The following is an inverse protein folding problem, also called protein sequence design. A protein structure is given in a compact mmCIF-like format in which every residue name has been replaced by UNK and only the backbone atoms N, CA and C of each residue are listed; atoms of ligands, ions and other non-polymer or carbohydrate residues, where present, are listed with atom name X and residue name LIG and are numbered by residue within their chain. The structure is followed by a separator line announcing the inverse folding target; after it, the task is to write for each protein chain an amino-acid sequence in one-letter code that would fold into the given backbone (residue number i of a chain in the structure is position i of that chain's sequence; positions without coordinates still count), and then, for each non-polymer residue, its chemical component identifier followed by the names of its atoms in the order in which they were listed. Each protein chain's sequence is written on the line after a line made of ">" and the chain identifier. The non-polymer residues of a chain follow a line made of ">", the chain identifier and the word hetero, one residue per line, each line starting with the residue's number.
data_IF_500794890444
#
_entry.id   IF_500794890444
#
_cell.length_a   1.000
_cell.length_b   1.000
_cell.length_c   1.000
_cell.angle_alpha   90.00
_cell.angle_beta   90.00
_cell.angle_gamma   90.00
#
_symmetry.space_group_name_H-M   'P 1'
#
loop_
_entity.id
_entity.type
_entity.pdbx_description
1 polymer ?
#
# COMPACT_ATOMS: atom_id res chain seq x y z
N UNK A 1 -29.83 -8.35 -54.34
CA UNK A 1 -28.73 -9.01 -53.47
C UNK A 1 -28.44 -8.16 -51.98
N UNK A 2 -28.95 -8.64 -50.57
CA UNK A 2 -29.34 -8.32 -49.23
C UNK A 2 -28.12 -8.97 -48.57
N UNK A 3 -27.21 -8.57 -48.17
CA UNK A 3 -26.22 -8.90 -47.10
C UNK A 3 -26.98 -8.77 -45.41
N UNK A 4 -27.32 -9.95 -45.24
CA UNK A 4 -27.98 -9.78 -43.28
C UNK A 4 -26.58 -10.06 -42.78
N UNK A 5 -26.37 -8.39 -41.82
CA UNK A 5 -24.83 -8.75 -40.52
C UNK A 5 -25.92 -9.64 -39.57
N UNK A 6 -25.05 -11.43 -39.29
CA UNK A 6 -25.62 -11.79 -38.23
C UNK A 6 -24.28 -11.27 -37.17
N UNK A 7 -25.21 -10.69 -36.12
CA UNK A 7 -24.44 -10.52 -34.99
C UNK A 7 -24.85 -11.61 -33.70
N UNK A 8 -24.52 -12.58 -33.33
CA UNK A 8 -24.80 -13.66 -32.11
C UNK A 8 -24.31 -13.24 -31.22
N UNK A 9 -25.48 -12.99 -30.48
CA UNK A 9 -25.30 -12.76 -29.04
C UNK A 9 -24.90 -14.17 -28.10
N UNK A 10 -24.03 -14.53 -27.69
CA UNK A 10 -23.43 -15.23 -26.29
C UNK A 10 -23.30 -14.70 -25.28
N UNK A 11 -24.52 -14.77 -24.56
CA UNK A 11 -24.68 -14.40 -23.49
C UNK A 11 -24.43 -16.09 -22.22
N UNK A 12 -23.07 -16.07 -22.03
CA UNK A 12 -22.64 -17.52 -21.10
C UNK A 12 -22.92 -17.22 -19.81
N UNK A 13 -24.55 -17.83 -19.04
CA UNK A 13 -24.70 -17.97 -17.75
C UNK A 13 -23.24 -18.29 -16.58
N UNK A 14 -23.14 -17.57 -15.79
CA UNK A 14 -22.42 -17.39 -14.71
C UNK A 14 -23.40 -18.28 -13.61
N UNK A 15 -23.20 -19.51 -13.77
CA UNK A 15 -23.73 -20.22 -12.57
C UNK A 15 -23.54 -20.04 -11.12
N UNK A 16 -24.41 -19.66 -10.32
CA UNK A 16 -24.13 -19.34 -8.96
C UNK A 16 -23.31 -20.26 -8.19
N UNK A 17 -22.36 -19.83 -7.47
CA UNK A 17 -21.32 -20.19 -6.04
C UNK A 17 -22.80 -19.53 -5.24
N UNK A 18 -23.61 -20.53 -4.58
CA UNK A 18 -24.20 -20.51 -3.19
C UNK A 18 -23.10 -20.18 -2.28
N UNK A 19 -22.66 -18.72 -1.78
CA UNK A 19 -22.21 -18.55 0.05
C UNK A 19 -23.56 -18.81 0.47
N UNK A 20 -23.07 -19.99 1.41
CA UNK A 20 -23.84 -20.34 2.54
C UNK A 20 -23.88 -18.96 3.45
N UNK A 21 -24.62 -18.59 4.04
CA UNK A 21 -24.56 -17.67 4.82
C UNK A 21 -24.19 -17.63 6.19
N UNK A 22 -22.99 -17.41 7.06
CA UNK A 22 -22.60 -17.89 8.54
C UNK A 22 -23.49 -16.61 8.52
N UNK A 23 -24.84 -17.25 9.31
CA UNK A 23 -25.42 -16.81 10.35
C UNK A 23 -24.52 -16.32 11.50
N UNK A 24 -23.81 -14.30 11.45
CA UNK A 24 -24.05 -14.16 13.02
C UNK A 24 -24.71 -14.56 13.97
N UNK A 25 -24.14 -15.50 14.99
CA UNK A 25 -25.10 -16.23 16.32
C UNK A 25 -25.56 -14.41 17.19
N UNK A 26 -26.44 -13.60 16.83
CA UNK A 26 -26.86 -12.61 18.18
C UNK A 26 -26.68 -13.29 19.38
N UNK A 27 -25.22 -12.69 20.14
CA UNK A 27 -24.83 -12.90 21.58
C UNK A 27 -26.33 -12.33 22.19
N UNK A 28 -27.11 -12.68 23.58
CA UNK A 28 -27.70 -11.75 23.80
C UNK A 28 -27.25 -11.08 24.76
N UNK A 29 -27.46 -9.37 24.88
CA UNK A 29 -26.81 -8.19 25.84
C UNK A 29 -27.24 -8.59 27.05
N UNK A 30 -27.22 -9.16 28.32
CA UNK A 30 -27.53 -9.49 29.62
C UNK A 30 -26.43 -8.69 30.25
N UNK A 31 -26.91 -7.37 30.80
CA UNK A 31 -26.46 -6.50 31.76
C UNK A 31 -25.87 -6.96 32.84
N UNK A 32 -24.33 -6.46 33.00
CA UNK A 32 -24.16 -6.40 34.27
C UNK A 32 -23.43 -4.82 35.20
N UNK A 33 -24.40 -4.57 35.52
CA UNK A 33 -24.49 -3.25 36.15
C UNK A 33 -23.85 -3.74 38.02
N UNK A 34 -22.63 -3.76 37.78
CA UNK A 34 -22.11 -3.53 39.12
C UNK A 34 -21.32 -2.55 39.31
N UNK A 35 -22.07 -1.52 40.57
CA UNK A 35 -21.24 -0.59 40.92
C UNK A 35 -20.40 -0.53 42.10
N UNK A 36 -19.29 -0.43 41.87
CA UNK A 36 -18.55 0.14 42.66
C UNK A 36 -17.88 1.46 42.83
N UNK A 37 -18.74 1.55 44.18
CA UNK A 37 -18.36 3.01 44.89
C UNK A 37 -17.35 2.64 45.42
N UNK A 38 -16.27 3.63 45.54
CA UNK A 38 -15.16 3.57 46.84
C UNK A 38 -14.47 4.57 46.61
N UNK A 39 -14.39 5.78 47.48
CA UNK A 39 -13.64 6.34 48.58
C UNK A 39 -12.38 7.24 47.71
N UNK A 40 -13.01 8.70 47.59
CA UNK A 40 -12.13 9.65 46.94
C UNK A 40 -10.39 9.83 48.31
N UNK A 41 -9.75 9.82 47.62
CA UNK A 41 -8.27 10.16 48.09
C UNK A 41 -7.60 11.34 47.49
N UNK A 42 -7.61 12.46 48.16
CA UNK A 42 -7.16 13.50 47.89
C UNK A 42 -5.54 13.36 47.97
N UNK A 43 -5.19 12.71 46.91
CA UNK A 43 -3.25 13.25 46.72
C UNK A 43 -3.13 14.04 45.69
N UNK A 44 -2.66 15.16 46.21
CA UNK A 44 -2.08 16.07 45.46
C UNK A 44 -0.57 15.83 45.33
N UNK A 45 -0.26 15.15 44.62
CA UNK A 45 1.32 14.34 43.54
C UNK A 45 1.19 16.02 43.08
N UNK A 46 2.58 16.46 43.83
CA UNK A 46 3.51 17.41 42.89
C UNK A 46 3.65 16.31 41.36
N UNK A 47 3.28 16.19 40.63
CA UNK A 47 3.95 15.68 38.99
C UNK A 47 5.15 16.27 38.83
N UNK A 48 6.17 16.58 38.91
CA UNK A 48 7.45 17.03 38.17
C UNK A 48 7.58 15.98 36.91
N UNK A 49 7.07 16.34 36.46
CA UNK A 49 7.28 15.98 34.58
C UNK A 49 8.20 15.67 34.48
N UNK A 50 8.98 14.47 34.39
CA UNK A 50 10.51 14.18 33.78
C UNK A 50 9.84 13.83 32.42
N UNK A 51 10.60 15.35 31.66
CA UNK A 51 10.09 15.10 30.26
C UNK A 51 11.29 14.27 29.87
N UNK A 52 10.86 12.75 29.47
CA UNK A 52 11.57 11.78 28.90
C UNK A 52 12.32 12.52 27.55
N UNK A 53 13.64 12.87 27.23
CA UNK A 53 13.99 13.36 26.52
C UNK A 53 13.96 12.21 25.05
N UNK A 54 13.38 11.22 25.36
CA UNK A 54 13.36 10.20 23.97
C UNK A 54 12.28 9.84 23.48
N UNK A 55 11.01 10.55 23.84
CA UNK A 55 9.91 10.87 23.62
C UNK A 55 9.49 12.14 22.39
N UNK A 56 10.42 12.37 21.96
CA UNK A 56 10.08 13.81 21.01
C UNK A 56 10.69 14.13 20.10
N UNK A 57 10.94 12.77 19.50
CA UNK A 57 11.19 12.70 17.82
C UNK A 57 9.90 12.78 16.85
N UNK A 58 8.45 13.49 17.68
CA UNK A 58 7.42 13.70 16.69
C UNK A 58 7.93 15.08 15.72
N UNK A 59 9.00 14.34 14.72
CA UNK A 59 9.33 15.33 13.76
C UNK A 59 7.80 15.81 13.05
N UNK A 60 7.87 17.26 13.14
CA UNK A 60 6.43 17.83 12.17
C UNK A 60 7.08 17.49 11.18
N UNK A 61 5.71 17.38 10.22
CA UNK A 61 5.07 16.90 9.09
C UNK A 61 5.89 18.02 8.24
N UNK A 62 6.55 17.38 7.00
CA UNK A 62 7.05 18.52 6.14
C UNK A 62 5.94 19.64 5.36
N UNK A 63 4.94 19.13 5.14
CA UNK A 63 4.07 20.07 4.86
C UNK A 63 2.90 20.71 5.68
N UNK A 64 3.35 20.67 7.01
CA UNK A 64 3.05 21.08 8.31
C UNK A 64 1.33 20.39 8.60
N UNK A 65 0.69 20.92 9.60
CA UNK A 65 -0.57 20.42 9.84
C UNK A 65 -1.31 21.69 9.10
N UNK A 66 -2.23 21.00 8.66
CA UNK A 66 -3.38 22.06 8.50
C UNK A 66 -4.77 21.70 8.66
N UNK A 67 -5.66 22.34 9.54
CA UNK A 67 -7.39 21.98 9.76
C UNK A 67 -7.82 21.66 8.62
N UNK A 68 -7.41 22.26 7.53
CA UNK A 68 -8.65 22.36 5.88
C UNK A 68 -7.97 20.61 5.25
N UNK A 69 -9.33 20.24 5.04
CA UNK A 69 -9.45 19.12 3.81
C UNK A 69 -8.51 19.46 2.64
N UNK A 70 -7.65 18.08 2.61
CA UNK A 70 -6.91 18.15 1.35
C UNK A 70 -7.29 18.87 -0.18
N UNK A 71 -8.92 18.53 -0.06
CA UNK A 71 -9.53 19.49 -1.53
C UNK A 71 -9.42 21.03 -1.21
N UNK A 72 -9.28 21.56 -0.19
CA UNK A 72 -9.35 23.13 0.45
C UNK A 72 -7.97 23.69 0.46
N UNK A 73 -6.97 22.54 0.31
CA UNK A 73 -5.53 22.98 0.78
C UNK A 73 -4.83 22.53 -0.23
N UNK A 74 -4.76 23.38 -1.67
CA UNK A 74 -3.61 23.12 -2.45
C UNK A 74 -2.18 22.98 -2.52
N UNK A 75 -1.84 24.23 -1.51
CA UNK A 75 -0.67 23.91 -0.93
C UNK A 75 0.14 22.84 -0.26
N UNK A 76 -0.53 22.38 0.76
CA UNK A 76 -0.75 20.37 1.39
C UNK A 76 -0.84 19.74 0.47
N UNK A 77 -1.46 19.83 -0.45
CA UNK A 77 -1.40 18.80 -1.51
C UNK A 77 -0.71 19.01 -2.47
N UNK A 78 0.37 20.12 -2.94
CA UNK A 78 1.20 20.10 -4.13
C UNK A 78 2.71 19.62 -3.00
N UNK A 79 2.74 20.10 -1.83
CA UNK A 79 4.02 19.62 -0.70
C UNK A 79 3.42 18.50 -1.06
N UNK A 80 2.51 17.40 0.01
CA UNK A 80 2.44 15.92 -0.20
C UNK A 80 2.97 15.36 -1.38
N UNK A 81 2.74 15.93 -2.06
CA UNK A 81 2.94 15.22 -3.72
C UNK A 81 4.77 15.18 -4.24
N UNK A 82 5.33 15.98 -3.32
CA UNK A 82 6.77 16.34 -3.61
C UNK A 82 7.44 14.75 -3.42
N UNK A 83 8.89 14.55 -3.89
CA UNK A 83 9.73 14.03 -3.58
C UNK A 83 11.02 14.51 -3.21
N UNK A 84 11.79 15.33 -2.20
CA UNK A 84 13.12 15.60 -2.57
C UNK A 84 13.58 14.79 -1.92
N UNK A 85 14.93 14.92 -2.08
CA UNK A 85 15.86 13.65 -1.17
C UNK A 85 16.75 14.74 -0.59
N UNK A 86 17.38 14.84 0.46
CA UNK A 86 18.08 15.66 0.87
C UNK A 86 19.78 15.13 0.84
N UNK A 87 20.45 15.91 1.75
CA UNK A 87 22.16 16.01 1.31
C UNK A 87 22.41 14.13 2.14
N UNK A 88 21.85 14.40 2.97
CA UNK A 88 21.95 12.78 3.57
C UNK A 88 21.16 11.36 3.06
N UNK A 89 20.71 11.76 1.98
CA UNK A 89 19.84 10.84 1.03
C UNK A 89 18.27 10.70 2.10
N UNK A 90 18.05 11.18 2.79
CA UNK A 90 16.27 10.70 3.24
C UNK A 90 15.48 11.71 2.40
N UNK A 91 14.72 11.19 1.90
CA UNK A 91 13.37 11.31 1.48
C UNK A 91 12.05 12.01 2.32
N UNK A 92 11.89 13.44 1.24
CA UNK A 92 10.77 14.07 2.35
C UNK A 92 10.03 14.44 1.12
N UNK A 93 8.80 14.41 2.07
CA UNK A 93 7.74 14.07 2.59
C UNK A 93 8.46 12.64 3.48
N UNK A 94 8.04 12.56 4.76
CA UNK A 94 8.28 10.56 4.47
C UNK A 94 7.17 9.83 3.80
N UNK A 95 7.28 8.62 3.72
CA UNK A 95 5.95 7.43 2.89
C UNK A 95 4.80 7.67 3.72
N UNK A 96 4.92 7.73 5.14
CA UNK A 96 3.43 7.68 5.73
C UNK A 96 2.79 9.33 5.78
N UNK A 97 3.07 10.12 5.26
CA UNK A 97 2.72 11.26 5.03
C UNK A 97 2.20 11.42 3.44
N UNK A 98 2.82 10.66 2.73
CA UNK A 98 2.41 10.15 1.45
C UNK A 98 1.21 9.11 1.19
N UNK A 99 1.25 8.05 2.35
CA UNK A 99 -0.22 7.66 2.09
C UNK A 99 -1.04 8.09 2.78
N UNK A 100 -0.71 8.98 4.07
CA UNK A 100 -2.00 9.75 4.39
C UNK A 100 -2.77 10.53 3.05
N UNK A 101 -1.87 11.37 2.44
CA UNK A 101 -2.41 12.16 1.09
C UNK A 101 -3.19 11.28 0.27
N UNK A 102 -2.51 9.94 -0.15
CA UNK A 102 -3.09 8.96 -0.88
C UNK A 102 -4.45 8.79 -0.55
N UNK A 103 -4.72 8.28 0.64
CA UNK A 103 -6.20 7.56 1.18
C UNK A 103 -7.34 8.86 1.35
N UNK A 104 -6.13 10.53 2.24
CA UNK A 104 -7.51 11.37 2.04
C UNK A 104 -7.76 12.00 0.94
N UNK A 105 -6.81 11.54 -0.09
CA UNK A 105 -7.48 12.26 -1.29
C UNK A 105 -7.90 11.26 -2.33
N UNK A 106 -8.17 10.06 -1.77
CA UNK A 106 -9.06 9.04 -2.73
C UNK A 106 -10.47 9.02 -3.28
N UNK A 107 -11.48 10.15 -2.48
CA UNK A 107 -12.32 10.45 -2.59
C UNK A 107 -12.22 11.72 -4.15
N UNK A 108 -11.58 11.92 -3.96
CA UNK A 108 -11.12 13.37 -4.97
C UNK A 108 -11.68 12.75 -6.69
N UNK A 109 -12.68 13.53 -7.28
CA UNK A 109 -13.12 13.03 -8.78
C UNK A 109 -11.19 13.03 -9.91
N UNK A 110 -10.50 13.63 -9.47
CA UNK A 110 -9.16 13.16 -10.42
C UNK A 110 -8.36 12.43 -8.80
N UNK A 111 -8.14 11.36 -8.94
CA UNK A 111 -7.11 10.57 -7.40
C UNK A 111 -5.87 10.72 -8.37
N UNK A 112 -4.81 11.07 -7.61
CA UNK A 112 -3.06 10.98 -8.39
C UNK A 112 -2.94 9.39 -8.91
N UNK A 113 -2.62 9.61 -9.82
CA UNK A 113 -2.59 8.03 -10.34
C UNK A 113 -1.61 7.57 -9.34
N UNK A 114 -0.75 7.84 -9.29
CA UNK A 114 0.32 7.30 -8.80
C UNK A 114 -0.23 6.08 -7.23
N UNK A 115 -0.72 6.89 -6.40
CA UNK A 115 -1.67 6.67 -5.95
C UNK A 115 -2.52 5.46 -5.74
N UNK A 116 -3.26 5.46 -6.37
CA UNK A 116 -4.29 4.58 -6.99
C UNK A 116 -3.70 3.37 -7.65
N UNK A 117 -2.52 3.48 -8.15
CA UNK A 117 -1.74 2.43 -8.74
C UNK A 117 -0.76 1.62 -8.21
N UNK A 118 -0.52 2.05 -6.85
CA UNK A 118 0.06 1.66 -5.34
C UNK A 118 -1.14 1.27 -4.36
N UNK A 119 -1.96 1.78 -4.15
CA UNK A 119 -2.81 1.23 -3.30
C UNK A 119 -3.55 0.24 -3.97
N UNK A 120 -4.43 0.61 -5.18
CA UNK A 120 -4.90 -0.94 -6.06
C UNK A 120 -3.91 -2.27 -6.55
N UNK A 121 -2.50 -1.74 -6.11
CA UNK A 121 -1.65 -3.13 -6.62
C UNK A 121 -1.96 -3.50 -5.47
N UNK A 122 -1.82 -2.80 -4.17
CA UNK A 122 -1.22 -3.76 -2.96
C UNK A 122 -2.80 -4.41 -2.14
N UNK A 123 -4.03 -4.10 -3.10
CA UNK A 123 -5.52 -5.18 -2.91
C UNK A 123 -5.32 -6.06 -3.89
N UNK A 124 -4.63 -5.87 -4.51
CA UNK A 124 -4.06 -6.91 -6.00
C UNK A 124 -3.51 -8.25 -5.66
N UNK A 125 -2.72 -8.25 -4.07
CA UNK A 125 -2.13 -9.20 -2.74
C UNK A 125 -3.15 -10.37 -2.62
N UNK A 126 -2.56 -11.67 -2.53
CA UNK A 126 -3.65 -12.80 -1.92
C UNK A 126 -3.41 -12.55 -0.26
N UNK A 127 -2.99 -11.83 0.25
CA UNK A 127 -3.29 -11.37 1.71
C UNK A 127 -5.06 -10.27 1.58
N UNK A 128 -4.92 -9.38 0.12
CA UNK A 128 -5.96 -8.66 0.31
C UNK A 128 -7.50 -9.55 -0.36
N UNK A 129 -7.33 -10.68 -0.13
CA UNK A 129 -8.21 -11.22 -1.52
C UNK A 129 -7.62 -11.55 -3.21
N UNK A 130 -6.61 -11.00 -3.27
CA UNK A 130 -6.37 -11.34 -4.79
C UNK A 130 -7.11 -10.12 -6.14
N UNK A 131 -8.12 -9.81 -6.00
CA UNK A 131 -8.74 -8.63 -7.04
C UNK A 131 -8.51 -7.45 -6.47
N UNK A 132 -7.70 -6.64 -7.43
CA UNK A 132 -7.79 -5.30 -7.28
C UNK A 132 -8.66 -4.70 -7.89
N UNK A 133 -9.54 -5.50 -8.91
CA UNK A 133 -10.61 -4.73 -9.73
C UNK A 133 -11.67 -4.18 -8.34
N UNK A 134 -12.43 -3.98 -7.54
CA UNK A 134 -13.22 -3.43 -6.77
C UNK A 134 -12.21 -2.00 -6.34
N UNK A 135 -10.85 -1.90 -6.36
CA UNK A 135 -10.32 -0.71 -6.11
C UNK A 135 -10.59 0.25 -7.46
N UNK A 136 -10.55 -0.49 -8.17
CA UNK A 136 -10.82 0.78 -9.83
C UNK A 136 -11.80 0.92 -9.78
N UNK A 137 -12.66 0.25 -9.73
CA UNK A 137 -14.22 0.24 -9.86
C UNK A 137 -15.31 1.30 -8.80
N UNK A 138 -14.57 1.00 -7.89
CA UNK A 138 -15.55 2.03 -6.67
C UNK A 138 -15.41 3.75 -7.44
N UNK A 139 -16.56 3.71 -7.53
CA UNK A 139 -16.95 5.50 -7.52
C UNK A 139 -16.11 6.01 -6.67
N UNK A 140 -15.68 7.53 -7.11
CA UNK A 140 -14.72 8.32 -6.21
C UNK A 140 -15.30 8.57 -4.72
N UNK A 141 -16.38 9.19 -4.59
CA UNK A 141 -17.03 9.14 -3.71
C UNK A 141 -16.74 8.25 -2.40
N UNK A 142 -16.44 6.90 -2.73
CA UNK A 142 -17.04 5.82 -2.12
C UNK A 142 -15.34 5.04 -1.80
N UNK A 143 -13.89 5.84 -2.79
CA UNK A 143 -12.72 5.20 -2.75
C UNK A 143 -12.24 5.06 -1.17
N UNK A 144 -12.62 6.60 0.06
CA UNK A 144 -12.00 6.45 1.00
C UNK A 144 -12.60 5.47 1.94
N UNK A 145 -14.18 5.03 1.69
CA UNK A 145 -14.79 4.19 2.79
C UNK A 145 -14.54 3.02 2.34
N UNK A 146 -13.89 2.55 1.40
CA UNK A 146 -13.74 1.37 0.64
C UNK A 146 -12.28 1.11 1.19
N UNK A 147 -11.29 1.87 1.30
CA UNK A 147 -10.11 1.61 1.61
C UNK A 147 -9.99 1.84 3.09
N UNK A 148 -10.46 2.46 3.96
CA UNK A 148 -10.72 2.15 5.26
C UNK A 148 -11.25 1.06 6.13
N UNK A 149 -12.30 0.70 5.24
CA UNK A 149 -12.89 -0.77 5.25
C UNK A 149 -12.32 -1.81 5.47
N UNK A 150 -11.58 -1.60 4.28
CA UNK A 150 -10.82 -3.03 4.11
C UNK A 150 -9.13 -3.02 4.86
N UNK A 151 -9.10 -2.13 5.32
CA UNK A 151 -7.86 -1.67 6.26
C UNK A 151 -8.44 -2.41 7.35
N UNK A 152 -9.71 -1.83 7.85
CA UNK A 152 -9.95 -2.44 9.58
C UNK A 152 -10.19 -3.50 8.67
N UNK A 153 -11.23 -4.07 8.48
CA UNK A 153 -10.98 -5.76 8.04
C UNK A 153 -9.76 -6.93 8.61
N UNK A 154 -8.95 -6.13 7.52
CA UNK A 154 -7.39 -7.25 8.35
C UNK A 154 -7.03 -7.12 9.07
N UNK A 155 -7.23 -5.84 9.90
CA UNK A 155 -6.52 -5.67 11.09
C UNK A 155 -7.61 -6.30 12.70
N UNK A 156 -8.64 -6.15 12.21
CA UNK A 156 -9.85 -6.32 12.75
C UNK A 156 -9.58 -8.16 13.37
N UNK A 157 -9.02 -9.16 12.21
CA UNK A 157 -8.42 -10.57 12.64
C UNK A 157 -7.40 -10.85 13.13
N UNK A 158 -7.21 -9.72 13.76
CA UNK A 158 -5.78 -9.72 14.31
C UNK A 158 -4.38 -10.21 13.36
N UNK A 159 -3.54 -9.56 13.37
CA UNK A 159 -1.99 -9.57 12.53
C UNK A 159 -0.96 -10.60 13.14
N UNK A 160 -1.11 -12.31 12.14
CA UNK A 160 -0.20 -12.62 12.56
C UNK A 160 0.79 -12.08 12.20
N UNK A 161 2.08 -12.96 12.34
CA UNK A 161 3.21 -12.27 11.83
C UNK A 161 3.46 -12.56 10.12
N UNK A 162 3.07 -13.58 10.31
CA UNK A 162 3.21 -14.77 8.70
C UNK A 162 2.49 -13.16 7.91
N UNK A 163 0.83 -13.06 8.21
CA UNK A 163 0.29 -11.96 7.52
C UNK A 163 1.21 -10.65 7.61
N UNK A 164 1.73 -9.87 8.40
CA UNK A 164 2.08 -8.68 8.27
C UNK A 164 3.65 -8.96 7.52
N UNK A 165 4.23 -10.36 7.86
CA UNK A 165 5.25 -10.37 6.70
C UNK A 165 4.99 -10.66 5.48
N UNK A 166 3.43 -10.63 4.69
CA UNK A 166 3.25 -11.32 3.39
C UNK A 166 2.83 -9.46 2.67
N UNK A 167 2.16 -8.67 3.97
CA UNK A 167 1.76 -7.63 4.00
C UNK A 167 2.95 -6.72 3.45
N UNK A 168 4.28 -6.90 4.44
CA UNK A 168 5.39 -5.99 3.81
C UNK A 168 5.48 -6.46 2.05
N UNK A 169 5.90 -7.52 2.47
CA UNK A 169 6.36 -7.89 0.94
C UNK A 169 5.64 -7.54 -0.74
N UNK A 170 4.17 -7.65 -0.30
CA UNK A 170 3.53 -7.38 -1.11
C UNK A 170 3.24 -5.38 -1.24
N UNK A 171 3.54 -4.74 -0.19
CA UNK A 171 3.53 -3.41 -0.15
C UNK A 171 5.25 -2.83 -0.98
N UNK A 172 5.91 -3.84 -0.79
CA UNK A 172 7.72 -3.66 -1.27
C UNK A 172 7.61 -4.01 -3.14
N UNK A 173 6.81 -4.90 -3.61
CA UNK A 173 6.84 -5.40 -4.85
C UNK A 173 5.79 -4.10 -5.15
N UNK A 174 4.53 -3.73 -5.01
CA UNK A 174 3.99 -2.62 -5.32
C UNK A 174 4.48 -1.67 -5.70
N UNK A 175 5.60 -1.14 -4.73
CA UNK A 175 6.20 0.02 -4.67
C UNK A 175 7.61 0.44 -5.73
N UNK A 176 8.13 -0.94 -5.92
CA UNK A 176 8.62 -1.25 -7.11
C UNK A 176 7.86 -1.26 -8.54
N UNK A 177 6.37 -1.95 -8.55
CA UNK A 177 5.81 -1.90 -9.97
C UNK A 177 5.62 -0.39 -10.14
N UNK A 178 5.13 0.54 -9.60
CA UNK A 178 4.63 1.48 -9.64
C UNK A 178 5.48 2.89 -9.30
N UNK A 179 6.22 2.85 -8.42
CA UNK A 179 7.30 3.63 -8.35
C UNK A 179 8.72 3.35 -9.21
N UNK A 180 9.56 4.28 -9.60
CA UNK A 180 11.00 3.72 -10.11
C UNK A 180 12.23 4.99 -9.71
N UNK A 181 12.00 5.99 -8.97
CA UNK A 181 12.79 6.90 -8.44
C UNK A 181 12.75 7.52 -6.87
N UNK A 182 12.41 8.12 -6.69
CA UNK A 182 12.41 9.23 -5.55
C UNK A 182 11.60 8.34 -4.41
N UNK A 183 10.11 7.96 -5.00
CA UNK A 183 8.72 7.73 -4.06
C UNK A 183 9.52 6.08 -4.07
N UNK A 184 10.27 5.12 -4.64
CA UNK A 184 10.82 3.69 -4.35
C UNK A 184 11.97 3.77 -3.09
N UNK A 185 12.70 5.05 -3.22
CA UNK A 185 13.76 5.40 -2.05
C UNK A 185 12.58 5.64 -0.51
N UNK A 186 11.85 6.24 -1.07
CA UNK A 186 10.59 6.88 0.20
C UNK A 186 10.22 5.70 1.12
N UNK A 187 9.80 5.09 0.17
CA UNK A 187 9.16 3.49 0.74
C UNK A 187 9.81 2.38 1.13
N UNK A 188 11.27 2.64 0.58
CA UNK A 188 12.55 1.77 1.25
C UNK A 188 13.04 2.01 2.74
N UNK A 189 12.83 3.18 2.69
CA UNK A 189 13.19 4.24 4.05
C UNK A 189 12.51 3.59 5.19
N UNK A 190 10.90 3.65 4.44
CA UNK A 190 9.89 3.37 5.57
C UNK A 190 9.59 1.95 6.15
N UNK A 191 10.00 1.07 5.07
CA UNK A 191 10.21 -0.13 4.99
C UNK A 191 11.26 -0.76 5.99
N UNK A 192 12.43 0.21 5.82
CA UNK A 192 14.04 -0.73 6.58
C UNK A 192 13.51 0.59 8.09
N UNK A 193 12.88 1.81 8.13
CA UNK A 193 12.47 1.79 9.61
C UNK A 193 11.49 0.85 10.36
N UNK A 194 10.61 0.29 9.69
CA UNK A 194 9.80 -0.63 10.36
C UNK A 194 11.04 -2.35 10.60
N UNK A 195 12.24 -2.05 10.59
CA UNK A 195 12.79 -3.22 10.87
C UNK A 195 12.18 -4.82 10.64
N UNK A 196 11.95 -4.94 9.01
CA UNK A 196 11.30 -6.66 8.96
C UNK A 196 12.17 -7.46 9.30
N UNK A 197 13.20 -7.54 9.62
CA UNK A 197 14.05 -8.79 9.95
C UNK A 197 14.49 -8.75 11.50
N UNK A 198 13.68 -8.54 12.23
CA UNK A 198 13.64 -8.22 14.11
C UNK A 198 12.56 -9.49 14.26
N UNK A 199 11.47 -9.42 13.37
CA UNK A 199 10.02 -10.41 13.15
C UNK A 199 10.63 -11.57 11.85
N UNK A 200 11.65 -11.90 12.04
CA UNK A 200 11.95 -13.33 11.03
C UNK A 200 11.52 -12.75 9.21
N UNK A 201 10.91 -11.84 8.93
CA UNK A 201 10.44 -11.41 7.52
C UNK A 201 11.48 -10.98 6.61
N UNK A 202 11.76 -11.75 5.82
CA UNK A 202 12.86 -11.10 4.54
C UNK A 202 11.96 -10.74 3.03
N UNK A 203 12.01 -9.14 3.86
CA UNK A 203 11.56 -8.31 3.05
C UNK A 203 12.62 -7.35 2.33
N UNK A 204 12.84 -7.68 0.76
CA UNK A 204 13.59 -6.67 0.43
C UNK A 204 12.83 -5.67 0.12
N UNK A 205 13.31 -4.10 1.01
CA UNK A 205 12.67 -3.16 0.87
C UNK A 205 12.88 -1.90 -0.22
N UNK A 206 14.33 -2.58 -0.61
CA UNK A 206 15.08 -1.50 -1.44
C UNK A 206 14.79 -2.36 -3.06
N UNK A 207 13.57 -2.88 -3.28
CA UNK A 207 12.67 -3.76 -4.71
C UNK A 207 13.80 -3.88 -5.77
N UNK A 208 15.14 -4.61 -4.91
CA UNK A 208 16.16 -4.40 -6.24
C UNK A 208 16.03 -6.39 -6.56
N UNK A 209 14.71 -6.78 -7.58
CA UNK A 209 14.52 -7.95 -7.80
C UNK A 209 15.03 -7.34 -9.01
N UNK A 210 16.26 -6.84 -9.54
CA UNK A 210 17.52 -6.77 -10.88
C UNK A 210 17.45 -8.15 -11.55
N UNK A 211 16.52 -9.29 -10.99
CA UNK A 211 16.75 -10.19 -11.50
C UNK A 211 15.85 -10.73 -12.64
N UNK A 212 14.62 -9.51 -13.08
CA UNK A 212 14.30 -9.60 -14.30
C UNK A 212 14.31 -8.99 -15.61
N UNK A 213 16.04 -8.10 -15.01
CA UNK A 213 16.82 -7.39 -16.58
C UNK A 213 18.40 -8.20 -16.08
N UNK A 214 18.45 -9.49 -15.41
CA UNK A 214 19.37 -10.62 -16.36
C UNK A 214 19.28 -10.89 -17.90
N UNK A 215 19.09 -10.11 -18.75
CA UNK A 215 19.08 -10.75 -20.13
C UNK A 215 19.90 -11.76 -20.02
N UNK A 216 19.62 -12.73 -20.51
CA UNK A 216 20.27 -13.86 -20.90
C UNK A 216 21.81 -13.53 -21.84
N UNK A 217 22.93 -12.92 -20.94
CA UNK A 217 23.86 -12.62 -21.76
C UNK A 217 24.16 -14.01 -23.08
N UNK A 218 23.90 -14.99 -22.68
CA UNK A 218 23.70 -15.96 -23.56
C UNK A 218 23.19 -15.95 -25.34
N UNK A 219 22.49 -15.12 -25.52
CA UNK A 219 21.84 -14.72 -26.37
C UNK A 219 23.00 -13.53 -27.58
N UNK A 220 23.65 -13.09 -26.93
CA UNK A 220 24.72 -12.24 -27.76
C UNK A 220 26.20 -12.95 -27.76
N UNK A 221 26.83 -13.99 -27.44
CA UNK A 221 27.22 -15.15 -27.49
C UNK A 221 27.14 -15.82 -29.01
N UNK A 222 26.25 -16.41 -29.47
CA UNK A 222 25.84 -17.02 -30.61
C UNK A 222 25.70 -15.97 -32.22
N UNK A 223 25.47 -14.76 -31.71
CA UNK A 223 25.91 -13.63 -33.36
C UNK A 223 27.18 -13.38 -33.63
N UNK A 224 28.24 -13.77 -32.89
CA UNK A 224 29.55 -14.05 -32.77
C UNK A 224 30.32 -15.35 -33.15
N UNK A 225 29.82 -16.08 -33.15
CA UNK A 225 30.33 -17.67 -34.05
C UNK A 225 29.14 -17.74 -35.31
N UNK A 226 28.34 -17.11 -35.54
CA UNK A 226 27.51 -17.48 -37.00
C UNK A 226 28.47 -16.22 -38.07
N UNK A 227 29.74 -14.90 -37.35
CA UNK A 227 29.86 -14.10 -38.53
C UNK A 227 31.41 -15.01 -38.77
N UNK A 228 32.21 -15.82 -37.98
CA UNK A 228 33.52 -16.39 -38.13
C UNK A 228 33.12 -17.38 -39.07
N UNK A 229 32.12 -18.64 -39.23
CA UNK A 229 32.06 -19.31 -39.88
C UNK A 229 31.28 -19.04 -41.76
N UNK A 230 31.66 -17.70 -42.08
CA UNK A 230 30.95 -17.06 -43.03
C UNK A 230 31.86 -16.37 -43.70
N UNK A 231 33.31 -16.23 -42.50
CA UNK A 231 34.36 -15.72 -43.55
C UNK A 231 35.27 -16.87 -43.76
N UNK A 232 35.06 -18.87 -43.02
CA UNK A 232 35.77 -19.59 -43.71
C UNK A 232 35.39 -20.23 -45.07
N UNK A 233 34.35 -20.16 -45.62
CA UNK A 233 33.73 -20.39 -46.82
C UNK A 233 33.79 -19.52 -48.15
N UNK A 234 34.80 -19.05 -47.96
CA UNK A 234 35.45 -17.91 -49.29
C UNK A 234 37.18 -17.99 -50.05
N UNK A 235 37.64 -18.92 -49.09
CA UNK A 235 38.74 -19.33 -49.84
C UNK A 235 38.86 -20.40 -49.93
#
# INVERSE_FOLDING_TARGET
>A
VGTGSQHSALAGEMAGSRRDGLRWATLPRQVAILAATVLGGAHSQNTTTTINPLLLSDEEPLCGYSKRNFDEDPVRRYCSRQCIMDEKGIVYPKFEEWDEYCRATSSMKEWDPQCQEFLCCTFGCEVWGGDRSPCYEVLPEKRYEFLLEATADMYASGLTQETRCSLEKCNAYCSNQVFGTCRERQYAQNCEKGSPQQYGCDVDCSGAWRQACRLPSVLIQLASVLLVVSFAASS
#
